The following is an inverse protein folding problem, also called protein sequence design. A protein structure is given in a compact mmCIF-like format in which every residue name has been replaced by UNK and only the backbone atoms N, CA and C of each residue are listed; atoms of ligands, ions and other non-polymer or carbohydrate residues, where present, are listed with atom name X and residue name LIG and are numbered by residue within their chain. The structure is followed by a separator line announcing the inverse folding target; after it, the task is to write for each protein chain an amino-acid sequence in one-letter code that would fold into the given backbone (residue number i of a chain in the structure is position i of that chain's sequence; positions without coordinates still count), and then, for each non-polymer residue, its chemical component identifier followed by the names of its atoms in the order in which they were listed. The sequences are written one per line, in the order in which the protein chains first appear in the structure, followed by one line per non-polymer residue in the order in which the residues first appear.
data_IF_273703955283
#
_entry.id   IF_273703955283
#
_cell.length_a   1.000
_cell.length_b   1.000
_cell.length_c   1.000
_cell.angle_alpha   90.00
_cell.angle_beta   90.00
_cell.angle_gamma   90.00
#
_symmetry.space_group_name_H-M   'P 1'
#
loop_
_entity.id
_entity.type
_entity.pdbx_description
1 polymer ?
#
# COMPACT_ATOMS: atom_id res chain seq x y z
N UNK A 1 50.38 39.41 -20.81
CA UNK A 1 50.36 37.96 -20.77
C UNK A 1 49.10 38.14 -22.01
N UNK A 2 49.64 37.19 -23.06
CA UNK A 2 48.55 37.86 -23.78
C UNK A 2 46.63 37.48 -24.21
N UNK A 3 46.10 38.26 -24.26
CA UNK A 3 44.41 38.42 -24.14
C UNK A 3 43.75 37.71 -24.21
N UNK A 4 44.53 36.50 -25.66
CA UNK A 4 43.83 35.27 -26.34
C UNK A 4 43.47 34.16 -25.65
N UNK A 5 44.99 34.11 -24.33
CA UNK A 5 44.36 33.20 -23.39
C UNK A 5 43.57 32.73 -22.27
N UNK A 6 43.32 34.38 -21.90
CA UNK A 6 42.53 34.73 -20.84
C UNK A 6 40.75 34.14 -21.91
N UNK A 7 40.62 34.35 -23.01
CA UNK A 7 39.06 34.14 -23.90
C UNK A 7 39.27 32.60 -23.87
N UNK A 8 40.03 32.21 -24.32
CA UNK A 8 40.35 30.98 -24.20
C UNK A 8 40.02 30.50 -22.31
N UNK A 9 40.40 30.36 -21.67
CA UNK A 9 40.42 30.03 -20.28
C UNK A 9 38.58 30.06 -20.08
N UNK A 10 37.76 31.63 -20.37
CA UNK A 10 36.77 31.63 -19.89
C UNK A 10 36.18 31.10 -20.85
N UNK A 11 35.99 30.63 -21.99
CA UNK A 11 35.31 29.89 -23.23
C UNK A 11 35.30 28.45 -22.54
N UNK A 12 36.50 27.84 -21.92
CA UNK A 12 36.53 26.19 -21.59
C UNK A 12 35.48 26.26 -20.50
N UNK A 13 36.05 27.09 -19.05
CA UNK A 13 35.35 27.10 -18.14
C UNK A 13 33.78 27.65 -17.95
N UNK A 14 33.28 27.99 -18.76
CA UNK A 14 31.72 28.80 -19.27
C UNK A 14 31.27 27.15 -19.92
N UNK A 15 32.22 26.52 -20.39
CA UNK A 15 31.55 24.92 -21.29
C UNK A 15 31.90 23.82 -19.95
N UNK A 16 32.60 24.22 -19.54
CA UNK A 16 32.32 22.53 -18.65
C UNK A 16 31.63 23.21 -17.21
N UNK A 17 30.89 24.42 -16.79
CA UNK A 17 29.89 25.01 -15.89
C UNK A 17 28.81 24.78 -17.22
N UNK A 18 28.82 24.82 -17.97
CA UNK A 18 27.18 24.28 -18.61
C UNK A 18 26.95 23.19 -18.31
N UNK A 19 28.13 22.06 -18.62
CA UNK A 19 27.84 20.43 -18.82
C UNK A 19 27.37 20.37 -17.13
N UNK A 20 28.17 20.87 -16.15
CA UNK A 20 27.42 20.98 -14.65
C UNK A 20 26.22 21.12 -14.53
N UNK A 21 25.63 22.07 -14.77
CA UNK A 21 23.86 22.60 -14.80
C UNK A 21 23.43 22.23 -15.17
N UNK A 22 23.73 21.51 -16.76
CA UNK A 22 22.79 21.05 -17.32
C UNK A 22 22.82 18.95 -17.00
N UNK A 23 23.20 18.55 -16.00
CA UNK A 23 23.74 17.36 -15.54
C UNK A 23 22.99 17.32 -14.27
N UNK A 24 22.98 18.53 -13.38
CA UNK A 24 22.23 18.58 -12.00
C UNK A 24 21.17 19.00 -12.65
N UNK A 25 20.35 19.72 -13.55
CA UNK A 25 19.14 19.75 -14.40
C UNK A 25 18.02 18.98 -14.83
N UNK A 26 19.09 17.80 -15.28
CA UNK A 26 18.23 16.51 -15.44
C UNK A 26 18.38 15.54 -14.68
N UNK A 27 18.97 15.26 -13.23
CA UNK A 27 19.01 14.96 -12.44
C UNK A 27 18.25 14.86 -11.05
N UNK A 28 17.59 16.81 -11.69
CA UNK A 28 16.70 17.08 -10.61
C UNK A 28 15.59 16.74 -11.32
N UNK A 29 15.08 17.09 -12.83
CA UNK A 29 14.09 16.26 -13.23
C UNK A 29 13.98 15.26 -12.85
N UNK A 30 14.34 13.92 -12.88
CA UNK A 30 14.12 12.86 -13.07
C UNK A 30 13.69 12.66 -11.49
N UNK A 31 14.50 12.64 -10.30
CA UNK A 31 14.53 12.76 -9.36
C UNK A 31 12.93 13.46 -8.71
N UNK A 32 12.31 14.46 -9.74
CA UNK A 32 10.94 15.14 -9.10
C UNK A 32 10.28 14.21 -9.71
N UNK A 33 10.06 13.46 -10.77
CA UNK A 33 9.17 12.59 -11.61
C UNK A 33 9.27 10.89 -10.42
N UNK A 34 10.55 10.91 -9.69
CA UNK A 34 10.52 9.26 -9.35
C UNK A 34 9.49 10.38 -8.03
N UNK A 35 9.64 11.06 -7.26
CA UNK A 35 8.91 11.45 -5.97
C UNK A 35 7.87 11.48 -6.48
N UNK A 36 7.17 12.14 -7.50
CA UNK A 36 5.42 11.93 -7.96
C UNK A 36 5.29 10.98 -8.64
N UNK A 37 5.61 9.52 -8.97
CA UNK A 37 5.15 8.51 -8.79
C UNK A 37 5.14 8.04 -7.68
N UNK A 38 5.42 7.96 -6.84
CA UNK A 38 6.23 7.49 -4.96
C UNK A 38 4.47 7.90 -4.72
N UNK A 39 4.44 9.36 -4.69
CA UNK A 39 3.25 9.73 -3.92
C UNK A 39 1.97 9.25 -4.44
N UNK A 40 1.73 8.79 -6.21
CA UNK A 40 0.79 8.39 -6.32
C UNK A 40 0.49 7.36 -6.01
N UNK A 41 1.60 6.40 -5.98
CA UNK A 41 1.08 4.89 -5.43
C UNK A 41 1.06 4.81 -3.67
N UNK A 42 1.52 5.48 -3.33
CA UNK A 42 1.09 5.68 -1.45
C UNK A 42 -0.41 6.22 -1.56
N UNK A 43 -1.03 7.12 -2.11
CA UNK A 43 -2.01 7.42 -2.39
C UNK A 43 -3.04 6.69 -2.69
N UNK A 44 -2.67 5.17 -3.81
CA UNK A 44 -3.71 4.80 -4.22
C UNK A 44 -3.45 3.22 -2.78
N UNK A 45 -2.36 3.39 -2.30
CA UNK A 45 -2.43 2.08 -1.35
C UNK A 45 -2.54 2.44 -0.40
N UNK A 46 -3.13 3.82 0.48
CA UNK A 46 -3.86 4.12 1.37
C UNK A 46 -5.20 3.96 0.96
N UNK A 47 -5.36 4.56 0.04
CA UNK A 47 -6.94 4.25 -0.64
C UNK A 47 -7.67 2.70 -0.26
N UNK A 48 -6.54 2.13 -0.93
CA UNK A 48 -6.95 0.11 -1.20
C UNK A 48 -6.50 0.16 0.98
N UNK A 49 -5.83 0.62 1.68
CA UNK A 49 -6.03 0.18 2.99
C UNK A 49 -7.54 0.49 3.39
N UNK A 50 -7.71 1.75 3.19
CA UNK A 50 -9.00 2.09 3.83
C UNK A 50 -9.95 1.44 3.55
N UNK A 51 -10.04 0.96 2.03
CA UNK A 51 -11.18 -0.07 1.83
C UNK A 51 -11.36 -1.39 2.42
N UNK A 52 -9.92 -1.71 2.88
CA UNK A 52 -9.93 -2.79 3.45
C UNK A 52 -10.39 -3.25 4.72
N UNK A 53 -9.63 -1.77 5.80
CA UNK A 53 -10.08 -1.55 6.93
C UNK A 53 -11.93 -1.90 6.92
N UNK A 54 -12.29 -1.31 6.64
CA UNK A 54 -13.75 -1.23 6.34
C UNK A 54 -14.07 -2.47 6.60
N UNK A 55 -13.89 -3.33 5.46
CA UNK A 55 -14.52 -4.70 4.78
C UNK A 55 -13.88 -5.11 6.44
N UNK A 56 -13.15 -4.97 6.62
CA UNK A 56 -12.48 -6.29 8.34
C UNK A 56 -13.30 -5.79 8.78
N UNK A 57 -13.80 -4.53 9.79
CA UNK A 57 -14.78 -4.24 10.35
C UNK A 57 -15.75 -4.33 10.47
N UNK A 58 -16.23 -4.70 9.09
CA UNK A 58 -17.55 -5.33 8.69
C UNK A 58 -17.51 -6.65 9.06
N UNK A 59 -16.72 -7.59 8.84
CA UNK A 59 -16.25 -9.05 9.10
C UNK A 59 -16.55 -9.36 10.50
N UNK A 60 -16.29 -7.79 11.38
CA UNK A 60 -15.72 -8.24 12.60
C UNK A 60 -16.84 -8.09 13.56
N UNK A 61 -18.04 -6.85 13.01
CA UNK A 61 -19.12 -6.65 13.59
C UNK A 61 -20.07 -8.13 12.93
N UNK A 62 -20.01 -8.69 11.89
CA UNK A 62 -20.46 -9.96 11.57
C UNK A 62 -20.27 -11.12 12.60
N UNK A 63 -18.79 -11.22 13.05
CA UNK A 63 -18.20 -12.28 13.91
C UNK A 63 -18.51 -12.36 15.00
N UNK A 64 -19.05 -10.71 15.56
CA UNK A 64 -19.30 -10.89 16.92
C UNK A 64 -20.58 -10.92 17.29
N UNK A 65 -21.50 -10.38 16.25
CA UNK A 65 -22.84 -10.86 16.23
C UNK A 65 -22.96 -12.40 16.52
N UNK A 66 -22.49 -13.39 14.72
CA UNK A 66 -22.40 -14.68 15.38
C UNK A 66 -21.70 -14.88 16.73
N UNK A 67 -21.04 -14.66 17.40
CA UNK A 67 -20.30 -15.14 18.73
C UNK A 67 -20.97 -14.55 19.57
N UNK A 68 -21.92 -13.86 19.82
CA UNK A 68 -22.70 -13.54 20.97
C UNK A 68 -24.22 -14.40 20.80
N UNK A 69 -24.81 -14.96 20.10
CA UNK A 69 -25.48 -15.73 19.90
C UNK A 69 -25.21 -17.48 19.73
N UNK A 70 -24.74 -18.00 20.85
CA UNK A 70 -23.93 -19.70 20.54
C UNK A 70 -25.29 -20.35 19.77
N UNK A 71 -26.38 -20.30 19.62
CA UNK A 71 -27.74 -20.66 19.26
C UNK A 71 -27.77 -20.95 17.49
N UNK A 72 -27.24 -19.36 16.97
CA UNK A 72 -27.55 -19.27 15.55
C UNK A 72 -25.94 -20.18 14.79
N UNK A 73 -24.83 -19.84 16.01
CA UNK A 73 -23.77 -20.91 15.21
C UNK A 73 -24.06 -22.47 14.95
N UNK A 74 -24.89 -22.85 16.14
CA UNK A 74 -25.19 -24.36 15.85
C UNK A 74 -26.06 -24.42 14.83
N UNK A 75 -27.03 -23.84 14.72
CA UNK A 75 -27.77 -23.85 13.42
C UNK A 75 -27.94 -23.93 12.40
N UNK A 76 -26.25 -22.73 11.78
CA UNK A 76 -26.11 -22.68 10.52
C UNK A 76 -25.32 -23.64 10.45
N UNK A 77 -24.08 -24.65 11.50
CA UNK A 77 -22.95 -25.00 11.06
C UNK A 77 -23.92 -26.85 11.16
N UNK A 78 -25.13 -27.06 11.96
CA UNK A 78 -26.57 -28.14 11.44
C UNK A 78 -26.72 -27.99 10.25
N UNK A 79 -27.29 -27.06 9.29
CA UNK A 79 -27.65 -26.67 8.43
C UNK A 79 -26.45 -27.48 7.37
N UNK A 80 -25.08 -26.22 7.08
CA UNK A 80 -24.65 -27.05 6.53
C UNK A 80 -23.74 -28.39 6.64
N UNK A 81 -23.50 -29.01 7.52
CA UNK A 81 -23.29 -30.25 7.94
C UNK A 81 -24.55 -31.23 7.44
N UNK A 82 -25.45 -31.26 7.20
CA UNK A 82 -26.58 -31.68 6.95
C UNK A 82 -26.96 -32.91 8.05
N UNK A 83 -26.68 -32.21 9.62
CA UNK A 83 -27.06 -33.28 10.68
C UNK A 83 -28.45 -32.96 11.03
N UNK A 84 -29.42 -33.38 10.58
CA UNK A 84 -30.95 -33.23 11.15
C UNK A 84 -31.19 -34.40 12.18
N UNK A 85 -31.44 -34.18 13.09
CA UNK A 85 -33.31 -34.59 13.70
C UNK A 85 -32.78 -33.36 15.64
N UNK A 86 -33.96 -33.38 15.78
CA UNK A 86 -34.22 -32.64 16.77
C UNK A 86 -34.18 -33.01 18.40
N UNK A 87 -33.29 -34.21 18.74
CA UNK A 87 -33.74 -35.06 19.92
C UNK A 87 -32.19 -35.53 20.12
N UNK A 88 -31.02 -35.10 19.69
CA UNK A 88 -30.19 -35.55 20.55
C UNK A 88 -28.90 -34.70 20.94
N UNK A 89 -28.35 -35.61 22.03
CA UNK A 89 -27.34 -34.41 22.37
C UNK A 89 -26.03 -34.85 22.13
N UNK A 90 -25.11 -33.89 21.67
CA UNK A 90 -24.22 -33.76 21.48
C UNK A 90 -23.17 -33.58 22.53
N UNK A 91 -22.35 -35.11 22.73
CA UNK A 91 -21.51 -34.85 23.61
C UNK A 91 -19.70 -34.38 23.27
N UNK A 92 -19.37 -33.31 23.87
CA UNK A 92 -17.66 -32.70 23.36
C UNK A 92 -17.08 -33.53 24.05
N UNK A 93 -16.76 -34.18 23.96
CA UNK A 93 -14.90 -35.18 24.38
C UNK A 93 -13.89 -33.74 24.25
N UNK A 94 -13.68 -33.19 25.26
CA UNK A 94 -12.14 -32.14 25.00
C UNK A 94 -11.30 -32.92 24.98
N UNK A 95 -10.47 -32.89 24.29
CA UNK A 95 -8.70 -33.64 24.41
C UNK A 95 -7.75 -32.28 25.23
#
# INVERSE_FOLDING_TARGET
MPSWLHRLVIAVCALVSLGVITGLAVVLAQTRAEYARVRQTEAQVRQRLSEVEVKLAEQEVVLERLRNDPAYLEAVIRRRLGYAKPEEFVFRFED
#
